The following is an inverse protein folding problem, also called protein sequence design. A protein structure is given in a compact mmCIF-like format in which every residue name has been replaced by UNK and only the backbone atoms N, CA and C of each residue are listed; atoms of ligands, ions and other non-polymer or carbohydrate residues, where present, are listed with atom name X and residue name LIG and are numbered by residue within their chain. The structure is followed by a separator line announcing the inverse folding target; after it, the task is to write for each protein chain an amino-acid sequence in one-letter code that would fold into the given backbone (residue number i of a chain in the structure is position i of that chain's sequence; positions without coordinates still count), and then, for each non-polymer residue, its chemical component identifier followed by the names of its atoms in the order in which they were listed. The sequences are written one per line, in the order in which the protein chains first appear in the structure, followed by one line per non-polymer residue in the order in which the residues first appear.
data_IF_294762019684
#
_entry.id   IF_294762019684
#
_cell.length_a   1.000
_cell.length_b   1.000
_cell.length_c   1.000
_cell.angle_alpha   90.00
_cell.angle_beta   90.00
_cell.angle_gamma   90.00
#
_symmetry.space_group_name_H-M   'P 1'
#
loop_
_entity.id
_entity.type
_entity.pdbx_description
1 polymer ?
#
# COMPACT_ATOMS: atom_id res chain seq x y z
N UNK A 1 -55.60 -19.98 26.98
CA UNK A 1 -54.25 -20.53 26.29
C UNK A 1 -54.16 -19.69 25.41
N UNK A 2 -54.51 -19.06 24.15
CA UNK A 2 -54.34 -17.83 22.88
C UNK A 2 -53.62 -16.76 23.30
N UNK A 3 -53.58 -16.38 24.63
CA UNK A 3 -53.65 -14.95 24.94
C UNK A 3 -51.97 -15.31 25.10
N UNK A 4 -51.30 -16.39 25.84
CA UNK A 4 -49.75 -16.28 26.57
C UNK A 4 -49.25 -16.53 25.00
N UNK A 5 -49.33 -17.55 24.29
CA UNK A 5 -48.83 -17.95 22.80
C UNK A 5 -48.49 -16.99 22.42
N UNK A 6 -49.79 -15.75 22.09
CA UNK A 6 -49.29 -14.55 21.27
C UNK A 6 -48.40 -13.68 21.71
N UNK A 7 -48.25 -13.71 23.55
CA UNK A 7 -47.24 -12.76 24.27
C UNK A 7 -45.89 -13.59 24.02
N UNK A 8 -45.56 -14.99 23.45
CA UNK A 8 -44.17 -15.36 23.78
C UNK A 8 -44.06 -15.30 22.05
N UNK A 9 -44.70 -15.03 21.08
CA UNK A 9 -44.65 -14.91 19.63
C UNK A 9 -44.07 -13.63 19.17
N UNK A 10 -44.47 -12.56 20.10
CA UNK A 10 -44.36 -11.54 20.06
C UNK A 10 -42.92 -11.47 20.54
N UNK A 11 -42.44 -11.39 21.70
CA UNK A 11 -41.72 -11.54 22.44
C UNK A 11 -40.26 -11.69 21.79
N UNK A 12 -40.57 -13.15 21.20
CA UNK A 12 -39.29 -14.04 20.18
C UNK A 12 -38.91 -13.34 19.24
N UNK A 13 -39.97 -12.49 18.46
CA UNK A 13 -39.86 -11.47 17.37
C UNK A 13 -38.83 -10.42 17.87
N UNK A 14 -39.63 -9.61 19.05
CA UNK A 14 -39.00 -8.40 19.52
C UNK A 14 -37.52 -8.91 19.87
N UNK A 15 -37.21 -10.04 20.37
CA UNK A 15 -35.81 -10.71 20.56
C UNK A 15 -35.03 -10.51 19.09
N UNK A 16 -35.70 -11.21 17.90
CA UNK A 16 -35.17 -11.40 16.80
C UNK A 16 -34.40 -10.08 15.77
N UNK A 17 -35.24 -9.48 16.37
CA UNK A 17 -35.75 -7.81 15.84
C UNK A 17 -33.92 -7.17 16.91
N UNK A 18 -34.12 -7.61 18.00
CA UNK A 18 -32.63 -6.46 18.99
C UNK A 18 -31.45 -7.58 18.67
N UNK A 19 -31.27 -9.18 17.83
CA UNK A 19 -30.54 -9.77 17.43
C UNK A 19 -30.38 -8.77 16.02
N UNK A 20 -30.91 -8.08 15.32
CA UNK A 20 -30.42 -7.43 13.99
C UNK A 20 -30.40 -6.23 13.94
N UNK A 21 -30.31 -5.37 15.52
CA UNK A 21 -30.39 -4.50 15.17
C UNK A 21 -29.11 -3.48 15.94
N UNK A 22 -27.83 -4.23 15.78
CA UNK A 22 -26.29 -3.69 16.07
C UNK A 22 -25.74 -4.34 15.01
N UNK A 23 -25.74 -3.50 13.37
CA UNK A 23 -25.34 -3.66 12.47
C UNK A 23 -25.34 -2.58 11.60
N UNK A 24 -24.78 -1.49 12.35
CA UNK A 24 -24.92 -0.16 11.71
C UNK A 24 -23.54 -0.12 11.15
N UNK A 25 -22.83 -0.67 10.39
CA UNK A 25 -21.46 0.24 10.00
C UNK A 25 -21.69 1.05 8.86
N UNK A 26 -22.21 2.40 9.85
CA UNK A 26 -21.95 3.63 9.21
C UNK A 26 -20.64 3.57 8.57
N UNK A 27 -20.75 3.48 7.25
CA UNK A 27 -19.50 3.90 6.16
C UNK A 27 -18.47 5.07 6.82
N UNK A 28 -18.08 5.38 7.59
CA UNK A 28 -17.30 6.64 7.53
C UNK A 28 -16.23 6.59 6.27
N UNK A 29 -16.59 7.83 5.86
CA UNK A 29 -15.78 8.12 5.18
C UNK A 29 -14.01 8.12 5.14
N UNK A 30 -13.32 7.55 4.46
CA UNK A 30 -11.88 7.80 5.35
C UNK A 30 -11.52 8.26 4.28
N UNK A 31 -10.76 9.93 5.32
CA UNK A 31 -9.96 10.78 4.33
C UNK A 31 -8.94 10.02 2.93
N UNK A 32 -8.52 10.89 2.43
CA UNK A 32 -7.05 10.41 1.22
C UNK A 32 -6.01 10.12 1.97
N UNK A 33 -5.21 9.22 1.81
CA UNK A 33 -4.08 8.71 2.70
C UNK A 33 -4.19 8.23 4.35
N UNK A 34 -5.56 7.71 4.41
CA UNK A 34 -5.80 7.32 5.73
C UNK A 34 -5.83 5.65 5.61
N UNK A 35 -6.34 4.75 6.66
CA UNK A 35 -6.92 3.90 6.44
C UNK A 35 -7.42 3.15 8.09
N UNK A 36 -8.81 2.47 7.66
CA UNK A 36 -8.64 1.99 9.33
C UNK A 36 -8.53 0.86 9.44
N UNK A 37 -8.14 0.84 10.91
CA UNK A 37 -6.96 -0.48 11.44
C UNK A 37 -8.36 -0.95 13.03
N UNK A 38 -8.61 -2.26 12.75
CA UNK A 38 -9.10 -2.76 13.49
C UNK A 38 -8.34 -2.67 15.69
N UNK A 39 -8.35 -2.54 16.58
CA UNK A 39 -7.78 -2.17 17.05
C UNK A 39 -8.07 -3.04 18.85
N UNK A 40 -7.97 -3.80 19.37
CA UNK A 40 -7.99 -4.42 20.68
C UNK A 40 -9.67 -5.59 20.41
N UNK A 41 -10.38 -5.10 20.83
CA UNK A 41 -11.96 -6.27 20.84
C UNK A 41 -12.69 -5.31 19.83
N UNK A 42 -11.92 -5.04 18.81
CA UNK A 42 -13.01 -4.47 17.49
C UNK A 42 -13.22 -2.95 18.13
N UNK A 43 -12.62 -2.01 18.22
CA UNK A 43 -12.51 -0.52 18.09
C UNK A 43 -11.76 -0.44 16.89
N UNK A 44 -12.72 0.30 16.34
CA UNK A 44 -11.88 0.91 14.49
C UNK A 44 -10.68 2.17 15.21
N UNK A 45 -9.71 2.92 14.46
CA UNK A 45 -8.97 3.71 14.38
C UNK A 45 -8.53 4.15 13.04
N UNK A 46 -8.52 5.50 12.94
CA UNK A 46 -8.09 5.94 11.40
C UNK A 46 -6.73 6.38 11.68
N UNK A 47 -6.28 5.85 10.75
CA UNK A 47 -4.57 6.00 10.74
C UNK A 47 -3.74 6.27 9.55
N UNK A 48 -2.52 6.81 9.65
CA UNK A 48 -1.78 6.95 7.66
C UNK A 48 -1.89 5.81 7.40
N UNK A 49 -2.26 5.67 6.14
CA UNK A 49 -1.67 4.32 5.22
C UNK A 49 -0.34 3.93 5.44
N UNK A 50 -0.48 2.29 6.02
CA UNK A 50 0.81 1.87 6.49
C UNK A 50 1.66 2.44 7.60
N UNK A 51 0.82 3.14 8.62
CA UNK A 51 1.43 3.35 9.89
C UNK A 51 1.22 1.66 10.64
N UNK A 52 2.48 1.59 11.67
CA UNK A 52 2.84 0.69 12.35
C UNK A 52 1.60 0.80 13.92
N UNK A 53 1.31 -0.72 13.48
CA UNK A 53 0.52 -1.24 14.61
C UNK A 53 1.02 -2.22 15.29
N UNK A 54 1.62 -2.10 16.74
CA UNK A 54 2.57 -3.30 17.20
C UNK A 54 1.76 -4.13 18.79
N UNK A 55 1.44 -4.85 19.01
CA UNK A 55 0.29 -5.29 20.19
C UNK A 55 1.79 -5.87 20.75
N UNK A 56 1.53 -5.03 22.26
CA UNK A 56 2.31 -5.74 23.25
C UNK A 56 1.10 -6.31 24.31
N UNK A 57 0.96 -7.36 24.23
CA UNK A 57 -0.26 -8.09 25.31
C UNK A 57 -1.54 -7.73 24.70
N UNK A 58 -2.26 -6.91 26.22
CA UNK A 58 -2.85 -6.33 26.03
C UNK A 58 -3.10 -5.11 24.97
N UNK A 59 -2.05 -4.56 25.14
CA UNK A 59 -1.86 -3.13 24.77
C UNK A 59 -1.59 -3.06 23.10
N UNK A 60 -2.36 -2.09 22.42
CA UNK A 60 -2.32 -1.73 20.88
C UNK A 60 -1.00 -0.40 20.58
N UNK A 61 -0.10 -0.70 20.43
CA UNK A 61 0.76 0.84 19.95
C UNK A 61 0.31 0.80 19.40
N UNK A 62 0.01 2.19 18.41
CA UNK A 62 0.29 3.04 17.35
C UNK A 62 1.26 3.85 16.96
N UNK A 63 2.06 3.67 15.78
CA UNK A 63 3.24 4.65 15.64
C UNK A 63 2.62 6.24 15.69
N UNK A 64 3.92 6.92 16.26
CA UNK A 64 3.25 8.18 16.41
C UNK A 64 3.16 9.18 15.18
N UNK A 65 2.31 10.30 15.09
CA UNK A 65 2.99 10.88 13.64
C UNK A 65 4.24 11.28 13.21
N UNK A 66 5.31 11.88 14.20
CA UNK A 66 6.77 12.15 14.30
C UNK A 66 7.38 10.41 13.79
N UNK A 67 7.10 10.00 14.11
CA UNK A 67 8.13 8.78 13.81
C UNK A 67 7.63 8.01 12.64
N UNK A 68 6.01 8.20 12.11
CA UNK A 68 5.54 8.22 10.90
C UNK A 68 6.02 8.75 10.01
N UNK A 69 6.13 10.05 9.96
CA UNK A 69 6.59 10.86 9.15
C UNK A 69 8.33 10.79 8.87
N UNK A 70 8.88 10.57 9.86
CA UNK A 70 10.62 10.57 10.26
C UNK A 70 11.18 9.17 8.97
N UNK A 71 10.11 8.45 9.06
CA UNK A 71 10.41 7.25 8.67
C UNK A 71 9.95 6.86 6.80
N UNK A 72 9.25 7.85 6.75
CA UNK A 72 8.34 8.02 5.30
C UNK A 72 9.65 8.99 4.60
N UNK A 73 9.89 9.91 5.45
CA UNK A 73 10.90 10.73 4.53
C UNK A 73 11.99 10.32 4.30
N UNK A 74 12.94 8.89 5.31
CA UNK A 74 13.84 8.66 5.24
C UNK A 74 13.31 7.40 4.28
N UNK A 75 12.63 6.83 3.90
CA UNK A 75 11.81 5.90 3.03
C UNK A 75 12.01 6.58 1.61
N UNK A 76 11.74 7.70 1.45
CA UNK A 76 11.60 8.58 0.25
C UNK A 76 13.59 9.47 -0.31
N UNK A 77 14.35 9.54 1.00
CA UNK A 77 15.69 9.91 0.91
C UNK A 77 16.12 8.34 0.21
N UNK A 78 16.04 7.41 0.69
CA UNK A 78 16.43 5.92 -0.18
C UNK A 78 16.06 5.93 -1.30
N UNK A 79 14.80 6.14 -1.68
CA UNK A 79 14.36 5.94 -3.01
C UNK A 79 15.31 7.16 -3.82
N UNK A 80 15.63 8.18 -3.64
CA UNK A 80 15.59 8.72 -4.39
C UNK A 80 17.47 8.65 -4.35
N UNK A 81 17.92 8.39 -3.73
CA UNK A 81 19.38 7.70 -3.79
C UNK A 81 19.91 6.97 -5.03
N UNK A 82 18.71 5.57 -4.95
CA UNK A 82 18.39 4.83 -5.42
C UNK A 82 18.21 4.84 -6.90
N UNK A 83 17.26 6.44 -7.62
CA UNK A 83 17.13 6.37 -8.84
C UNK A 83 18.14 7.43 -9.19
N UNK A 84 18.92 7.66 -8.35
CA UNK A 84 19.95 8.82 -9.13
C UNK A 84 21.38 7.82 -9.38
N UNK A 85 20.82 6.52 -8.79
CA UNK A 85 21.93 5.86 -8.86
C UNK A 85 22.18 5.16 -10.24
N UNK A 86 20.58 4.61 -10.62
CA UNK A 86 20.04 4.34 -11.42
C UNK A 86 20.02 4.99 -12.63
N UNK A 87 19.67 6.06 -12.56
CA UNK A 87 19.91 7.33 -13.86
C UNK A 87 21.58 7.07 -14.44
N UNK A 88 22.70 7.14 -13.48
CA UNK A 88 23.90 7.00 -13.58
C UNK A 88 24.43 5.87 -14.37
N UNK A 89 23.53 4.99 -13.77
CA UNK A 89 23.83 3.27 -14.54
C UNK A 89 23.57 2.99 -16.04
N UNK A 90 22.44 4.18 -16.00
CA UNK A 90 21.89 3.88 -17.37
C UNK A 90 22.53 4.88 -18.43
N UNK A 91 22.86 5.77 -17.95
CA UNK A 91 23.74 6.90 -19.08
C UNK A 91 24.74 5.82 -19.48
N UNK A 92 25.76 5.12 -18.09
CA UNK A 92 26.92 4.86 -18.66
C UNK A 92 26.40 3.61 -19.41
N UNK A 93 25.26 2.94 -19.33
CA UNK A 93 24.95 1.94 -20.24
C UNK A 93 24.86 2.36 -21.80
N UNK A 94 24.09 3.13 -21.89
CA UNK A 94 24.09 4.01 -22.72
C UNK A 94 25.22 4.66 -23.91
N UNK A 95 25.81 4.81 -23.30
CA UNK A 95 27.38 5.45 -23.70
C UNK A 95 28.30 4.11 -24.58
N UNK A 96 28.25 3.12 -23.36
CA UNK A 96 28.53 2.07 -24.14
C UNK A 96 28.09 1.07 -24.81
N UNK A 97 27.03 1.43 -25.24
CA UNK A 97 25.99 0.68 -26.43
C UNK A 97 26.17 2.27 -27.37
N UNK A 98 26.22 3.07 -27.97
CA UNK A 98 26.79 3.68 -28.72
C UNK A 98 28.22 3.89 -29.07
N UNK A 99 29.02 3.47 -28.32
CA UNK A 99 30.42 2.92 -28.39
C UNK A 99 30.17 2.28 -29.27
N UNK A 100 29.60 0.49 -28.42
CA UNK A 100 29.62 -0.68 -29.06
C UNK A 100 29.00 -0.40 -30.65
N UNK A 101 28.11 0.37 -30.98
CA UNK A 101 27.20 0.52 -32.12
C UNK A 101 27.88 1.42 -33.06
N UNK A 102 29.06 2.55 -32.79
CA UNK A 102 29.56 3.03 -33.85
C UNK A 102 30.98 2.22 -34.08
N UNK A 103 31.44 1.54 -32.98
CA UNK A 103 32.42 0.26 -33.32
C UNK A 103 32.41 -0.92 -34.58
N UNK A 104 31.03 -0.86 -34.41
CA UNK A 104 30.46 -2.31 -34.80
C UNK A 104 30.08 -1.52 -36.70
N UNK A 105 29.67 -0.09 -36.36
CA UNK A 105 29.60 0.27 -37.96
C UNK A 105 30.55 0.48 -38.48
N UNK A 106 32.04 0.97 -37.81
CA UNK A 106 33.10 1.01 -38.55
C UNK A 106 33.59 -0.11 -38.85
N UNK A 107 33.49 -1.35 -37.80
CA UNK A 107 33.83 -2.36 -38.51
C UNK A 107 33.12 -3.09 -39.82
N UNK A 108 31.83 -3.04 -39.84
CA UNK A 108 30.46 -3.05 -41.60
C UNK A 108 31.84 -2.06 -42.37
N UNK A 109 31.45 -0.86 -42.58
CA UNK A 109 32.32 -0.20 -43.43
C UNK A 109 34.15 -0.98 -43.79
N UNK A 110 34.81 -1.13 -42.41
CA UNK A 110 36.02 -1.19 -42.79
C UNK A 110 36.50 -2.46 -43.46
N UNK A 111 35.05 -3.70 -43.57
CA UNK A 111 35.03 -5.14 -43.97
C UNK A 111 34.18 -5.01 -45.29
N UNK A 112 33.81 -4.46 -45.46
CA UNK A 112 32.84 -4.38 -46.89
C UNK A 112 33.96 -4.03 -48.16
N UNK A 113 34.52 -5.59 -48.62
CA UNK A 113 35.54 -5.32 -49.38
C UNK A 113 35.19 -4.40 -50.91
N UNK A 114 36.98 -3.68 -51.36
CA UNK A 114 36.36 -3.56 -52.39
C UNK A 114 36.08 -4.53 -53.56
N UNK A 115 34.58 -4.08 -53.97
CA UNK A 115 33.69 -5.30 -55.12
C UNK A 115 32.76 -3.99 -55.56
N UNK A 116 33.58 -3.75 -57.13
CA UNK A 116 34.76 -3.99 -57.85
C UNK A 116 33.66 -2.69 -58.95
N UNK A 117 34.52 -2.74 -59.78
CA UNK A 117 34.32 -1.94 -61.01
C UNK A 117 33.32 -1.70 -61.53
#
# INVERSE_FOLDING_TARGET
MKMRTLFFVTAVILLLWMRHGFSQEEGQDIPAGMEKVTVGRGAEVVVPKGARVTKRGDLVVLESANEYVGRKVSELEERLEKIEKDQKELRQKMEVLAKALSDSANQTFASSPNGGE
#
